data_IF_894444422058
#
_entry.id   IF_894444422058
#
_cell.length_a   1.000
_cell.length_b   1.000
_cell.length_c   1.000
_cell.angle_alpha   90.00
_cell.angle_beta   90.00
_cell.angle_gamma   90.00
#
_symmetry.space_group_name_H-M   'P 1'
#
loop_
_entity.id
_entity.type
_entity.pdbx_description
1 polymer ?
#
# COMPACT_ATOMS: atom_id res chain seq x y z
N UNK A 1 -6.78 -16.23 -14.97
CA UNK A 1 -6.95 -15.80 -16.10
C UNK A 1 -5.55 -15.23 -16.79
N UNK A 2 -4.72 -15.70 -17.71
CA UNK A 2 -3.92 -14.91 -18.04
C UNK A 2 -4.17 -14.12 -19.28
N UNK A 3 -4.19 -12.30 -19.36
CA UNK A 3 -4.48 -12.05 -19.94
C UNK A 3 -3.27 -11.50 -21.07
N UNK A 4 -2.97 -11.76 -22.53
CA UNK A 4 -1.98 -11.75 -23.69
C UNK A 4 -2.09 -10.47 -24.01
N UNK A 5 -1.59 -9.42 -24.12
CA UNK A 5 -1.14 -7.98 -24.71
C UNK A 5 -0.42 -8.10 -25.87
N UNK A 6 -0.59 -8.43 -27.23
CA UNK A 6 0.37 -8.97 -28.02
C UNK A 6 0.87 -7.56 -29.12
N UNK A 7 -0.51 -6.96 -28.71
CA UNK A 7 -0.89 -5.94 -29.56
C UNK A 7 -0.81 -4.74 -29.31
N UNK A 8 -1.43 -3.97 -27.96
CA UNK A 8 -1.44 -3.12 -27.35
C UNK A 8 -0.33 -2.77 -26.30
N UNK A 9 0.27 -1.29 -26.07
CA UNK A 9 1.40 -0.93 -25.37
C UNK A 9 0.68 -1.41 -23.56
N UNK A 10 1.25 -1.94 -22.75
CA UNK A 10 1.06 -1.72 -20.92
C UNK A 10 1.78 -1.21 -20.73
N UNK A 11 1.03 0.32 -19.80
CA UNK A 11 1.68 0.75 -19.23
C UNK A 11 1.95 0.53 -17.77
N UNK A 12 3.44 0.49 -17.33
CA UNK A 12 2.91 0.03 -15.79
C UNK A 12 3.54 1.05 -14.99
N UNK A 13 3.26 1.67 -13.68
CA UNK A 13 3.33 2.24 -12.74
C UNK A 13 3.40 2.23 -11.73
N UNK A 14 4.68 2.53 -10.82
CA UNK A 14 4.73 2.38 -9.71
C UNK A 14 4.41 3.75 -8.62
N UNK A 15 3.51 3.45 -8.13
CA UNK A 15 2.57 5.02 -7.17
C UNK A 15 3.20 4.67 -5.70
N UNK A 16 3.43 5.67 -5.10
CA UNK A 16 3.14 5.60 -3.66
C UNK A 16 1.93 6.27 -3.17
N UNK A 17 1.57 5.70 -2.65
CA UNK A 17 0.16 6.25 -1.78
C UNK A 17 0.40 6.72 -0.10
N UNK A 18 -0.15 7.49 0.17
CA UNK A 18 -0.68 8.15 1.41
C UNK A 18 -0.71 7.03 2.25
N UNK A 19 0.06 7.35 3.74
CA UNK A 19 0.26 6.72 4.85
C UNK A 19 -1.53 6.15 5.19
N UNK A 20 -1.99 5.16 5.61
CA UNK A 20 -3.77 4.84 6.29
C UNK A 20 -3.90 5.92 7.72
N UNK A 21 -4.92 5.88 7.25
CA UNK A 21 -5.04 6.93 8.69
C UNK A 21 -5.35 5.77 10.42
N UNK A 22 -5.26 4.93 10.09
CA UNK A 22 -5.22 4.15 11.43
C UNK A 22 -3.38 3.84 12.15
N UNK A 23 -3.07 4.76 13.02
CA UNK A 23 -1.96 5.00 13.79
C UNK A 23 -1.48 3.81 14.73
N UNK A 24 -0.97 3.11 15.35
CA UNK A 24 -0.81 2.46 16.29
C UNK A 24 0.37 2.35 16.78
N UNK A 25 0.45 1.98 18.02
CA UNK A 25 2.03 2.49 18.93
C UNK A 25 2.10 0.61 19.14
N UNK A 26 3.34 0.58 19.70
CA UNK A 26 3.64 -0.82 19.89
C UNK A 26 3.24 -1.69 20.50
N UNK A 27 2.62 -1.40 21.58
CA UNK A 27 1.60 -1.71 22.48
C UNK A 27 0.26 -2.12 22.05
N UNK A 28 0.05 -1.45 21.31
CA UNK A 28 -1.50 -1.59 20.30
C UNK A 28 -0.97 -2.28 19.52
N UNK A 29 -0.38 -2.54 19.00
CA UNK A 29 0.34 -3.53 17.92
C UNK A 29 0.42 -5.07 18.55
N UNK A 30 1.10 -4.94 19.52
CA UNK A 30 1.51 -6.78 20.61
C UNK A 30 0.20 -6.78 21.11
N UNK A 31 -0.98 -5.96 21.36
CA UNK A 31 -2.11 -6.40 21.82
C UNK A 31 -2.86 -6.89 20.73
N UNK A 32 -3.11 -6.64 20.14
CA UNK A 32 -3.68 -6.61 18.50
C UNK A 32 -3.29 -8.51 17.96
N UNK A 33 -2.11 -8.61 18.37
CA UNK A 33 -1.42 -9.68 17.66
C UNK A 33 -0.65 -9.14 16.49
N UNK A 34 -0.22 -8.43 16.02
CA UNK A 34 -0.40 -8.18 14.77
C UNK A 34 1.50 -7.64 14.16
N UNK A 35 2.29 -7.74 15.57
CA UNK A 35 3.55 -7.60 15.74
C UNK A 35 4.52 -8.65 15.62
N UNK A 36 5.42 -8.58 14.56
CA UNK A 36 6.89 -9.83 14.63
C UNK A 36 7.77 -9.45 15.00
N UNK A 37 8.24 -9.87 16.18
CA UNK A 37 8.95 -9.03 16.91
C UNK A 37 8.77 -9.20 18.42
N UNK A 38 9.69 -8.25 19.25
CA UNK A 38 9.25 -7.77 20.29
C UNK A 38 9.20 -6.36 20.73
N UNK A 39 8.34 -5.82 21.44
CA UNK A 39 8.50 -4.12 21.82
C UNK A 39 9.92 -3.65 22.06
N UNK A 40 10.95 -4.49 23.08
CA UNK A 40 12.03 -4.24 23.29
C UNK A 40 12.90 -3.45 22.34
N UNK A 41 13.17 -4.72 21.46
CA UNK A 41 13.88 -4.74 19.68
C UNK A 41 13.34 -4.12 19.04
N UNK A 42 11.73 -3.54 18.87
CA UNK A 42 11.79 -2.94 17.79
C UNK A 42 11.71 -1.28 18.30
N UNK A 43 11.39 -1.18 19.43
CA UNK A 43 12.25 0.46 20.03
C UNK A 43 13.01 0.35 20.54
N UNK A 44 14.25 -0.42 20.55
CA UNK A 44 15.45 -0.32 20.46
C UNK A 44 16.37 0.36 18.90
N UNK A 45 15.44 -0.07 18.02
CA UNK A 45 16.16 0.39 16.56
C UNK A 45 15.32 1.54 16.14
N UNK A 46 14.50 2.28 17.33
CA UNK A 46 13.84 3.32 16.96
C UNK A 46 12.27 3.08 15.81
N UNK A 47 11.80 1.78 16.05
CA UNK A 47 10.67 1.44 15.65
C UNK A 47 9.58 1.66 16.88
N UNK A 48 8.42 3.11 16.62
CA UNK A 48 7.51 3.76 17.45
C UNK A 48 6.38 3.35 16.98
N UNK A 49 5.60 3.05 15.90
CA UNK A 49 4.45 3.09 14.91
C UNK A 49 4.11 2.67 13.96
N UNK A 50 3.20 1.64 13.44
CA UNK A 50 2.54 1.22 12.32
C UNK A 50 1.52 2.58 11.58
N UNK A 51 1.33 2.20 10.79
CA UNK A 51 0.20 2.87 10.01
C UNK A 51 -0.39 2.20 9.31
N UNK A 52 -1.69 1.47 9.33
CA UNK A 52 -2.83 0.69 8.91
C UNK A 52 -4.37 1.37 8.11
N UNK A 53 -4.20 0.31 7.39
CA UNK A 53 -5.49 0.99 6.48
C UNK A 53 -6.65 1.06 7.22
N UNK A 54 -7.84 2.39 7.57
CA UNK A 54 -8.59 2.30 8.09
C UNK A 54 -9.72 1.39 7.56
N UNK A 55 -11.42 1.28 7.79
CA UNK A 55 -12.55 0.46 7.55
C UNK A 55 -13.45 0.81 6.38
N UNK A 56 -12.84 1.93 5.58
CA UNK A 56 -13.00 2.92 4.83
C UNK A 56 -11.93 3.57 3.69
N UNK A 57 -10.69 2.73 4.28
CA UNK A 57 -9.77 2.99 3.00
C UNK A 57 -9.50 1.67 2.49
N UNK A 58 -8.92 1.88 1.23
CA UNK A 58 -8.25 1.06 0.46
C UNK A 58 -6.73 1.18 -0.12
N UNK A 59 -5.87 0.34 -0.68
CA UNK A 59 -4.81 1.16 -1.35
C UNK A 59 -4.87 1.49 -2.08
N UNK A 60 -5.61 1.60 -3.21
CA UNK A 60 -6.12 2.43 -4.43
C UNK A 60 -6.90 4.01 -3.76
N UNK A 61 -7.57 3.76 -2.90
CA UNK A 61 -8.16 5.21 -2.08
C UNK A 61 -6.90 5.91 -1.91
N UNK A 62 -5.79 5.56 -1.32
CA UNK A 62 -4.45 6.18 -0.32
C UNK A 62 -3.67 5.97 -1.94
N UNK A 63 -3.89 5.89 -2.85
CA UNK A 63 -2.94 5.98 -3.94
C UNK A 63 -3.59 6.67 -5.23
N UNK A 64 -5.12 7.31 -4.79
CA UNK A 64 -5.91 8.07 -5.97
C UNK A 64 -5.46 9.43 -6.60
N UNK A 65 -4.48 9.99 -5.87
CA UNK A 65 -3.86 11.24 -6.03
C UNK A 65 -2.96 10.65 -7.65
N UNK A 66 -2.11 9.62 -7.70
CA UNK A 66 -1.13 9.68 -8.61
C UNK A 66 -1.97 8.62 -9.67
N UNK A 67 -2.81 7.64 -9.45
CA UNK A 67 -3.60 7.26 -10.05
C UNK A 67 -4.24 7.96 -10.49
N UNK A 68 -4.92 8.96 -10.50
CA UNK A 68 -5.92 9.91 -11.37
C UNK A 68 -4.63 10.68 -12.38
N UNK A 69 -3.73 11.01 -11.59
CA UNK A 69 -2.51 12.08 -13.01
C UNK A 69 -2.36 10.79 -14.01
N UNK A 70 -2.23 9.38 -13.59
CA UNK A 70 -1.71 8.68 -14.83
C UNK A 70 -3.12 7.99 -15.68
N UNK A 71 -4.19 8.37 -14.88
CA UNK A 71 -5.53 7.94 -16.30
C UNK A 71 -5.58 9.40 -16.93
N UNK A 72 -5.10 10.46 -16.75
CA UNK A 72 -5.03 11.77 -17.31
C UNK A 72 -4.22 11.47 -18.79
N UNK A 73 -3.68 10.67 -18.72
CA UNK A 73 -3.03 10.39 -20.02
C UNK A 73 -3.81 9.02 -20.77
N UNK A 74 -4.77 8.56 -20.15
CA UNK A 74 -5.30 7.34 -20.90
C UNK A 74 -6.38 7.72 -21.20
N UNK A 75 -6.74 7.82 -22.17
CA UNK A 75 -8.30 8.37 -22.55
C UNK A 75 -9.35 7.53 -22.43
N UNK A 76 -8.96 5.57 -22.32
CA UNK A 76 -9.71 4.83 -22.47
C UNK A 76 -8.98 3.48 -21.72
N UNK A 77 -9.01 3.82 -20.00
CA UNK A 77 -8.13 2.56 -19.58
C UNK A 77 -8.95 0.97 -19.60
N UNK A 78 -8.48 -0.10 -20.17
CA UNK A 78 -9.34 -0.81 -20.49
C UNK A 78 -9.12 -2.80 -19.13
N UNK A 79 -8.05 -2.18 -18.02
CA UNK A 79 -8.03 -2.90 -16.79
C UNK A 79 -7.21 -1.98 -15.82
N UNK A 80 -7.14 -2.63 -14.50
CA UNK A 80 -5.91 -1.77 -13.47
C UNK A 80 -5.38 -3.04 -12.95
N UNK A 81 -4.57 -3.58 -13.20
CA UNK A 81 -3.80 -4.36 -12.12
C UNK A 81 -2.88 -3.63 -11.51
N UNK A 82 -3.01 -3.79 -9.97
CA UNK A 82 -2.17 -3.63 -8.92
C UNK A 82 -1.23 -4.86 -8.18
N UNK A 83 -0.46 -4.31 -7.94
CA UNK A 83 0.22 -5.85 -7.02
C UNK A 83 0.98 -4.64 -5.81
N UNK A 84 0.18 -5.05 -4.47
CA UNK A 84 0.82 -4.46 -3.19
C UNK A 84 1.75 -5.65 -2.88
N UNK A 85 3.27 -5.35 -2.38
CA UNK A 85 4.63 -6.07 -2.24
C UNK A 85 3.88 -5.54 -0.51
N UNK A 86 4.15 -7.03 0.19
CA UNK A 86 4.02 -6.92 1.33
C UNK A 86 4.34 -5.99 2.32
N UNK A 87 4.21 -5.20 3.49
CA UNK A 87 4.99 -4.45 4.58
C UNK A 87 5.78 -4.86 4.81
N UNK A 88 6.56 -5.95 5.13
CA UNK A 88 7.73 -5.97 5.79
C UNK A 88 9.02 -5.39 4.91
N UNK A 89 8.80 -3.95 4.49
CA UNK A 89 10.31 -3.59 3.78
C UNK A 89 10.07 -2.09 4.22
N UNK A 90 10.34 -2.22 5.42
CA UNK A 90 11.36 -0.99 6.54
C UNK A 90 12.51 -1.43 7.03
#
# INVERSE_FOLDING_TARGET
MILLYRNRPIFVYCFNHQLGSVQRDLAQLKAEKLLIGSVDALSAIGYCHNFGVGRNESLLSLAMNPVSLALQDVPEPNGFVFQHCYAESA
#
